data_IF_235949452494
#
_entry.id   IF_235949452494
#
_cell.length_a   1.000
_cell.length_b   1.000
_cell.length_c   1.000
_cell.angle_alpha   90.00
_cell.angle_beta   90.00
_cell.angle_gamma   90.00
#
_symmetry.space_group_name_H-M   'P 1'
#
loop_
_entity.id
_entity.type
_entity.pdbx_description
1 polymer ?
#
# COMPACT_ATOMS: atom_id res chain seq x y z
N UNK A 1 -17.11 -14.62 5.16
CA UNK A 1 -16.11 -14.02 4.99
C UNK A 1 -15.15 -13.61 6.07
N UNK A 2 -14.35 -13.91 5.91
CA UNK A 2 -13.23 -13.57 7.13
C UNK A 2 -12.96 -12.37 7.15
N UNK A 3 -12.94 -11.75 8.12
CA UNK A 3 -13.08 -9.80 8.87
C UNK A 3 -11.62 -9.72 9.13
N UNK A 4 -10.81 -9.87 7.93
CA UNK A 4 -9.42 -8.83 8.31
C UNK A 4 -9.05 -8.01 9.36
N UNK A 5 -8.23 -8.29 10.67
CA UNK A 5 -8.28 -6.97 11.70
C UNK A 5 -7.91 -6.09 11.59
N UNK A 6 -6.86 -6.03 10.52
CA UNK A 6 -6.32 -5.06 9.59
C UNK A 6 -5.89 -5.41 8.54
N UNK A 7 -5.89 -3.93 7.72
CA UNK A 7 -5.87 -3.54 6.28
C UNK A 7 -4.35 -2.99 5.97
N UNK A 8 -4.21 -3.34 4.99
CA UNK A 8 -2.41 -2.79 4.92
C UNK A 8 -2.95 -2.02 3.31
N UNK A 9 -3.27 -0.98 3.32
CA UNK A 9 -3.48 -0.49 1.48
C UNK A 9 -2.24 0.06 1.16
N UNK A 10 -1.08 -0.45 0.08
CA UNK A 10 -0.02 0.44 -0.86
C UNK A 10 -0.87 0.74 -1.40
N UNK A 11 -0.77 2.69 -1.90
CA UNK A 11 -0.63 2.76 -3.46
C UNK A 11 -0.11 2.25 -4.50
N UNK A 12 -0.70 1.68 -5.68
CA UNK A 12 0.41 1.17 -6.48
C UNK A 12 -0.50 2.02 -7.99
N UNK A 13 -0.37 3.12 -7.78
CA UNK A 13 -1.43 3.76 -8.87
C UNK A 13 0.01 4.30 -9.88
N UNK A 14 -0.06 3.73 -11.31
CA UNK A 14 0.68 4.60 -12.02
C UNK A 14 0.14 5.38 -12.59
N UNK A 15 0.60 6.63 -12.90
CA UNK A 15 0.24 8.26 -13.89
C UNK A 15 0.99 7.55 -15.14
N UNK A 16 0.09 8.45 -16.37
CA UNK A 16 1.24 8.63 -17.41
C UNK A 16 2.95 9.42 -17.23
N UNK A 17 3.61 8.74 -17.94
CA UNK A 17 5.01 9.63 -18.06
C UNK A 17 5.03 10.87 -17.96
N UNK A 18 5.56 12.02 -17.03
CA UNK A 18 5.39 13.14 -16.84
C UNK A 18 4.60 13.98 -16.41
N UNK A 19 3.58 13.06 -15.33
CA UNK A 19 2.39 13.96 -14.51
C UNK A 19 3.51 14.61 -13.58
N UNK A 20 3.03 15.86 -13.56
CA UNK A 20 3.93 16.59 -12.77
C UNK A 20 3.29 15.98 -10.95
N UNK A 21 2.61 15.53 -10.84
CA UNK A 21 2.33 15.05 -9.52
C UNK A 21 2.88 13.97 -9.24
N UNK A 22 3.83 13.07 -10.19
CA UNK A 22 4.04 11.72 -10.47
C UNK A 22 3.34 10.75 -9.61
N UNK A 23 3.89 10.01 -9.67
CA UNK A 23 2.90 8.65 -8.65
C UNK A 23 3.73 7.24 -7.85
N UNK A 24 2.95 6.55 -7.27
CA UNK A 24 4.08 5.81 -6.23
C UNK A 24 4.26 4.89 -6.99
N UNK A 25 3.72 4.14 -8.34
CA UNK A 25 4.46 2.97 -8.51
C UNK A 25 5.52 3.52 -9.49
N UNK A 26 5.88 4.61 -10.05
CA UNK A 26 6.92 5.01 -10.55
C UNK A 26 8.09 5.10 -8.80
N UNK A 27 7.86 5.41 -7.67
CA UNK A 27 8.66 5.47 -6.43
C UNK A 27 8.35 3.94 -6.25
N UNK A 28 8.18 2.63 -6.84
CA UNK A 28 8.34 1.12 -6.62
C UNK A 28 7.33 0.44 -5.49
N UNK A 29 6.65 1.35 -5.61
CA UNK A 29 5.29 0.65 -4.23
C UNK A 29 4.63 -0.51 -4.87
N UNK A 30 4.86 -1.08 -6.18
CA UNK A 30 4.73 -2.68 -6.47
C UNK A 30 5.63 -3.55 -5.69
N UNK A 31 6.61 -3.17 -5.77
CA UNK A 31 7.35 -4.28 -5.02
C UNK A 31 7.26 -4.22 -3.65
N UNK A 32 6.85 -3.14 -2.50
CA UNK A 32 6.49 -2.46 -1.21
C UNK A 32 5.10 -2.99 -1.22
N UNK A 33 4.69 -3.29 -1.93
CA UNK A 33 2.97 -4.13 -1.52
C UNK A 33 3.45 -5.79 -1.96
N UNK A 34 4.18 -6.39 -2.71
CA UNK A 34 4.90 -7.34 -3.05
C UNK A 34 5.53 -7.93 -1.61
N UNK A 35 6.42 -7.04 -0.79
CA UNK A 35 6.89 -7.37 -0.17
C UNK A 35 5.88 -7.50 1.31
N UNK A 36 4.97 -6.50 1.65
CA UNK A 36 3.91 -6.92 2.35
C UNK A 36 3.35 -7.79 2.78
N UNK A 37 2.72 -8.45 1.57
CA UNK A 37 2.48 -9.65 1.45
C UNK A 37 3.41 -11.14 1.97
N UNK A 38 4.74 -10.70 1.62
CA UNK A 38 5.75 -11.78 1.82
C UNK A 38 5.71 -11.68 3.13
N UNK A 39 5.80 -10.50 3.80
CA UNK A 39 5.85 -10.46 5.40
C UNK A 39 4.57 -11.00 6.15
N UNK A 40 3.65 -10.52 5.46
CA UNK A 40 2.13 -11.42 6.06
C UNK A 40 2.25 -12.84 6.34
N UNK A 41 2.64 -13.37 5.19
CA UNK A 41 3.15 -14.55 5.35
C UNK A 41 4.40 -15.57 6.59
N UNK A 42 5.44 -15.00 6.06
CA UNK A 42 6.40 -14.49 6.82
C UNK A 42 6.02 -15.05 8.40
N UNK A 43 5.26 -14.13 8.94
CA UNK A 43 4.94 -13.83 10.36
C UNK A 43 3.46 -14.67 10.49
N UNK A 44 3.08 -15.33 9.82
CA UNK A 44 1.75 -16.50 10.00
C UNK A 44 0.70 -15.42 10.44
N UNK A 45 0.76 -14.08 9.68
CA UNK A 45 -0.83 -13.33 9.96
C UNK A 45 -1.63 -13.29 8.55
N UNK A 46 -1.71 -14.46 7.90
CA UNK A 46 -2.32 -14.74 6.87
C UNK A 46 -4.09 -15.14 7.29
N UNK A 47 -4.98 -13.94 7.14
CA UNK A 47 -6.63 -14.54 7.29
C UNK A 47 -6.55 -13.65 8.38
N UNK A 48 -6.02 -12.80 8.66
CA UNK A 48 -5.87 -11.72 10.08
C UNK A 48 -5.36 -9.96 9.55
N UNK A 49 -4.29 -10.18 8.44
CA UNK A 49 -3.89 -9.15 8.19
C UNK A 49 -3.81 -9.24 6.60
N UNK A 50 -4.20 -8.03 5.87
CA UNK A 50 -4.28 -8.32 4.43
C UNK A 50 -3.26 -6.90 3.46
N UNK A 51 -2.87 -7.52 2.92
CA UNK A 51 -1.62 -6.03 2.20
C UNK A 51 -2.35 -6.28 0.83
N UNK A 52 -3.04 -5.28 0.48
CA UNK A 52 -4.12 -4.58 -0.70
C UNK A 52 -3.62 -3.90 -1.26
N UNK A 53 -3.88 -4.07 -2.69
CA UNK A 53 -3.53 -2.91 -3.69
C UNK A 53 -4.19 -1.74 -3.45
N UNK A 54 -4.19 -0.76 -3.54
CA UNK A 54 -4.85 0.59 -3.61
C UNK A 54 -4.32 1.79 -4.70
N UNK A 55 -5.86 2.11 -5.40
CA UNK A 55 -5.87 3.41 -6.39
C UNK A 55 -5.04 4.46 -5.56
N UNK A 56 -4.88 5.42 -6.41
CA UNK A 56 -4.77 6.92 -5.83
C UNK A 56 -4.99 7.34 -4.45
N UNK A 57 -4.34 7.67 -3.29
CA UNK A 57 -4.83 7.90 -2.18
C UNK A 57 -4.67 9.57 -1.94
N UNK A 58 -4.43 10.12 -3.33
CA UNK A 58 -4.42 11.31 -3.20
C UNK A 58 -3.15 11.99 -2.08
N UNK A 59 -2.06 11.42 -1.79
CA UNK A 59 -0.57 11.62 -1.04
C UNK A 59 0.32 11.25 -2.67
N UNK A 60 0.39 11.56 -3.39
CA UNK A 60 1.39 11.50 -4.28
C UNK A 60 2.91 12.10 -4.15
N UNK A 61 2.70 13.36 -3.51
CA UNK A 61 3.94 14.30 -3.41
C UNK A 61 4.41 13.79 -2.50
N UNK A 62 4.15 12.53 -1.13
CA UNK A 62 4.92 11.68 -0.10
C UNK A 62 5.39 10.22 -0.52
N UNK A 63 4.68 9.84 -1.72
CA UNK A 63 4.37 8.31 -2.39
C UNK A 63 5.76 7.92 -2.02
N UNK A 64 6.08 6.78 -2.37
CA UNK A 64 4.56 5.60 -1.75
C UNK A 64 4.32 5.74 -0.43
N UNK A 65 2.60 5.95 -0.71
CA UNK A 65 1.78 6.29 0.76
C UNK A 65 1.46 4.96 0.64
N UNK A 66 1.20 4.20 2.27
CA UNK A 66 0.58 2.93 2.68
C UNK A 66 -0.72 3.60 3.91
N UNK A 67 -1.64 3.29 3.84
CA UNK A 67 -2.71 3.27 5.32
C UNK A 67 -2.91 2.04 5.90
N UNK A 68 -3.24 2.23 7.19
CA UNK A 68 -3.38 0.87 7.91
C UNK A 68 -4.50 1.46 8.22
N UNK A 69 -5.83 0.17 8.36
CA UNK A 69 -7.23 0.22 8.95
C UNK A 69 -7.18 -0.77 9.68
N UNK A 70 -8.41 -0.69 10.86
CA UNK A 70 -8.83 0.38 11.02
C UNK A 70 -8.05 1.73 11.61
N UNK A 71 -6.53 1.99 12.15
CA UNK A 71 -6.66 2.85 12.61
C UNK A 71 -6.20 3.99 12.34
N UNK A 72 -5.98 4.18 11.02
CA UNK A 72 -5.90 5.08 10.14
C UNK A 72 -4.53 6.18 9.63
N UNK A 73 -3.66 4.68 10.63
CA UNK A 73 -2.35 5.32 10.52
C UNK A 73 -1.75 5.14 8.97
N UNK A 74 -1.27 6.39 8.81
CA UNK A 74 -0.56 6.70 7.27
C UNK A 74 1.33 6.54 7.40
N UNK A 75 1.80 5.91 6.67
CA UNK A 75 3.22 5.88 6.42
C UNK A 75 3.57 6.38 4.47
N UNK A 76 4.37 7.49 5.11
CA UNK A 76 5.42 7.33 3.38
C UNK A 76 6.55 7.64 3.61
N UNK A 77 7.12 8.13 2.55
CA UNK A 77 8.74 8.76 2.42
C UNK A 77 9.06 9.79 2.11
#
# INVERSE_FOLDING_TARGET
>A
MTIFKHHIFVCVNQRPKGDPRGCCADRGSERLQTFFKQEVERLGLKGTVRANKAGCLDHCEYGPSVVIYPEGVWYWV
#
